data_IF_389194677561
#
_entry.id   IF_389194677561
#
_cell.length_a   1.000
_cell.length_b   1.000
_cell.length_c   1.000
_cell.angle_alpha   90.00
_cell.angle_beta   90.00
_cell.angle_gamma   90.00
#
_symmetry.space_group_name_H-M   'P 1'
#
loop_
_entity.id
_entity.type
_entity.pdbx_description
1 polymer ?
#
# COMPACT_ATOMS: atom_id res chain seq x y z
N UNK A 1 -3.56 2.36 -15.44
CA UNK A 1 -2.95 3.58 -15.44
C UNK A 1 -1.65 3.46 -15.02
N UNK A 2 -0.72 4.21 -15.39
CA UNK A 2 0.66 4.65 -15.18
C UNK A 2 1.13 5.60 -14.71
N UNK A 3 1.90 5.62 -13.08
CA UNK A 3 2.35 6.78 -12.39
C UNK A 3 3.32 7.81 -13.25
N UNK A 4 3.57 8.98 -13.34
CA UNK A 4 4.16 9.66 -13.98
C UNK A 4 6.03 9.95 -13.36
N UNK A 5 7.03 10.04 -14.43
CA UNK A 5 8.55 10.04 -14.24
C UNK A 5 9.13 8.94 -13.14
N UNK A 6 8.18 7.86 -13.31
CA UNK A 6 8.42 6.30 -12.85
C UNK A 6 9.71 5.17 -14.62
N UNK A 7 10.57 5.19 -14.12
CA UNK A 7 11.66 4.64 -15.57
C UNK A 7 10.79 3.18 -15.96
N UNK A 8 10.47 3.05 -17.36
CA UNK A 8 9.86 1.73 -17.55
C UNK A 8 10.44 -0.05 -17.44
N UNK A 9 11.91 0.27 -16.78
CA UNK A 9 12.54 -1.13 -15.86
C UNK A 9 11.93 -0.91 -14.69
N UNK A 10 10.91 -0.63 -13.88
CA UNK A 10 10.03 -0.66 -12.92
C UNK A 10 9.01 -1.43 -12.97
N UNK A 11 9.08 -2.90 -13.01
CA UNK A 11 8.03 -3.60 -13.30
C UNK A 11 6.54 -3.26 -12.39
N UNK A 12 6.64 -2.38 -11.39
CA UNK A 12 5.23 -2.05 -10.46
C UNK A 12 4.68 -1.19 -10.92
N UNK A 13 5.28 -0.49 -12.43
CA UNK A 13 4.32 0.89 -13.16
C UNK A 13 3.91 0.45 -13.50
N UNK A 14 3.92 -0.84 -14.41
CA UNK A 14 2.56 -1.64 -15.37
C UNK A 14 1.26 -2.77 -14.71
N UNK A 15 1.87 -3.33 -13.91
CA UNK A 15 1.64 -4.26 -13.15
C UNK A 15 1.23 -4.34 -11.96
N UNK A 16 0.46 -5.12 -11.82
CA UNK A 16 0.55 -5.71 -9.74
C UNK A 16 1.97 -6.75 -9.85
N UNK A 17 2.66 -6.90 -8.54
CA UNK A 17 3.72 -8.38 -8.74
C UNK A 17 3.58 -8.46 -7.60
N UNK A 18 3.92 -9.86 -7.03
CA UNK A 18 4.47 -10.44 -5.87
C UNK A 18 5.46 -10.48 -5.31
N UNK A 19 6.00 -9.86 -4.18
CA UNK A 19 7.36 -10.03 -3.89
C UNK A 19 7.82 -11.27 -3.12
N UNK A 20 7.69 -11.36 -1.66
CA UNK A 20 7.21 -12.68 -1.16
C UNK A 20 6.05 -13.01 -1.17
N UNK A 21 5.07 -12.68 -0.72
CA UNK A 21 3.48 -12.98 -0.99
C UNK A 21 2.98 -13.28 0.76
N UNK A 22 2.68 -14.63 0.48
CA UNK A 22 2.15 -15.20 2.14
C UNK A 22 3.30 -16.10 2.67
N UNK A 23 4.66 -15.58 2.20
CA UNK A 23 5.55 -16.69 2.32
C UNK A 23 6.49 -16.00 3.35
N UNK A 24 6.93 -15.22 4.35
CA UNK A 24 7.57 -13.89 4.95
C UNK A 24 8.73 -15.37 5.16
N UNK A 25 9.82 -15.44 5.05
CA UNK A 25 10.87 -16.92 5.06
C UNK A 25 11.96 -15.79 4.59
N UNK A 26 13.10 -16.03 4.54
CA UNK A 26 14.24 -15.09 3.86
C UNK A 26 14.47 -16.01 2.67
N UNK A 27 14.11 -16.85 2.16
CA UNK A 27 14.32 -17.67 1.23
C UNK A 27 13.34 -17.39 0.00
N UNK A 28 12.22 -16.66 0.62
CA UNK A 28 11.27 -16.05 -0.19
C UNK A 28 11.84 -14.64 -0.95
N UNK A 29 12.50 -14.23 -0.28
CA UNK A 29 12.89 -12.40 -0.50
C UNK A 29 14.04 -12.86 -2.10
N UNK A 30 13.18 -11.79 -3.13
CA UNK A 30 14.52 -12.10 -4.32
C UNK A 30 15.83 -11.95 -4.18
N UNK A 31 16.21 -12.65 -5.07
CA UNK A 31 17.63 -13.08 -5.22
C UNK A 31 18.52 -12.18 -5.20
N UNK A 32 18.22 -11.02 -5.68
CA UNK A 32 18.57 -9.50 -6.12
C UNK A 32 18.30 -8.68 -5.34
N UNK A 33 17.92 -9.24 -3.99
CA UNK A 33 17.43 -7.94 -3.25
C UNK A 33 19.04 -7.55 -2.11
N UNK A 34 19.52 -6.34 -2.59
CA UNK A 34 20.43 -6.37 -1.25
C UNK A 34 21.09 -6.27 -0.03
N UNK A 35 19.56 -6.21 0.81
CA UNK A 35 19.50 -6.23 2.17
C UNK A 35 20.03 -7.75 3.04
N UNK A 36 20.07 -7.26 4.12
CA UNK A 36 20.19 -8.54 5.17
C UNK A 36 19.10 -9.14 5.13
N UNK A 37 19.40 -10.66 4.88
CA UNK A 37 18.71 -11.53 5.08
C UNK A 37 18.31 -11.91 6.38
N UNK A 38 17.09 -11.88 6.82
CA UNK A 38 16.26 -12.79 8.25
C UNK A 38 15.58 -13.95 7.83
N UNK A 39 15.60 -14.74 8.42
CA UNK A 39 15.16 -16.45 8.05
C UNK A 39 13.60 -16.54 8.27
N UNK A 40 13.14 -15.09 9.24
CA UNK A 40 11.42 -14.99 9.39
C UNK A 40 11.15 -13.57 9.39
N UNK A 41 10.43 -13.45 8.66
CA UNK A 41 9.68 -11.96 8.64
C UNK A 41 8.81 -11.45 9.54
N UNK A 42 8.74 -11.26 10.79
CA UNK A 42 7.69 -11.63 11.56
C UNK A 42 6.92 -10.10 12.11
N UNK A 43 6.71 -9.16 11.60
CA UNK A 43 6.73 -8.16 10.90
C UNK A 43 5.83 -7.67 9.97
N UNK A 44 4.38 -7.09 9.52
CA UNK A 44 3.60 -6.50 8.15
C UNK A 44 3.71 -5.24 8.45
N UNK A 45 3.24 -4.34 7.26
CA UNK A 45 2.52 -3.07 7.20
C UNK A 45 2.14 -2.81 6.25
N UNK A 46 0.68 -2.47 5.98
CA UNK A 46 0.19 -1.68 4.96
C UNK A 46 0.81 -0.13 4.67
N UNK A 47 0.61 0.01 3.11
CA UNK A 47 0.70 0.98 2.59
C UNK A 47 0.14 1.34 1.21
N UNK A 48 -0.02 2.88 0.42
CA UNK A 48 -0.25 3.24 -0.55
C UNK A 48 0.68 4.38 -0.78
N UNK A 49 0.34 4.83 -2.29
CA UNK A 49 1.04 5.67 -2.88
C UNK A 49 0.08 6.44 -3.65
N UNK A 50 0.71 7.76 -3.89
CA UNK A 50 -0.47 8.88 -4.05
C UNK A 50 0.37 9.23 -5.91
N UNK A 51 0.19 9.18 -6.70
CA UNK A 51 1.29 9.67 -8.23
C UNK A 51 0.09 10.59 -9.10
N UNK A 52 1.09 11.24 -9.53
CA UNK A 52 0.32 11.93 -10.63
C UNK A 52 0.21 11.07 -12.56
N UNK A 53 -0.57 10.71 -12.83
CA UNK A 53 -0.32 9.80 -14.25
C UNK A 53 -0.02 9.84 -14.78
N UNK A 54 0.67 9.60 -15.21
CA UNK A 54 1.68 9.79 -16.88
C UNK A 54 0.80 10.61 -17.81
N UNK A 55 1.35 11.27 -18.23
CA UNK A 55 0.55 12.53 -19.72
C UNK A 55 0.17 13.91 -18.51
N UNK A 56 0.72 13.97 -17.05
CA UNK A 56 0.62 15.32 -16.34
C UNK A 56 -0.72 14.74 -15.17
N UNK A 57 -0.60 15.55 -14.04
CA UNK A 57 -2.00 16.59 -13.94
C UNK A 57 -1.91 18.01 -13.98
N UNK A 58 -3.35 18.56 -14.67
CA UNK A 58 -3.14 19.91 -14.94
C UNK A 58 -3.96 20.69 -13.72
N UNK A 59 -4.89 19.80 -13.18
CA UNK A 59 -5.45 20.02 -12.01
C UNK A 59 -4.77 20.90 -11.11
N UNK A 60 -4.76 22.17 -10.24
CA UNK A 60 -4.23 22.93 -9.21
C UNK A 60 -4.79 22.92 -7.63
N UNK A 61 -5.73 22.61 -7.89
CA UNK A 61 -7.15 22.91 -6.56
C UNK A 61 -8.08 21.33 -6.20
N UNK A 62 -6.91 20.29 -7.04
CA UNK A 62 -7.51 18.83 -6.73
C UNK A 62 -6.38 17.86 -5.77
N UNK A 63 -6.97 17.12 -4.80
CA UNK A 63 -6.08 16.01 -4.19
C UNK A 63 -6.72 15.06 -3.67
N UNK A 64 -6.43 14.09 -3.10
CA UNK A 64 -7.03 13.18 -2.73
C UNK A 64 -7.06 12.38 -1.72
N UNK A 65 -8.36 12.12 -0.87
CA UNK A 65 -8.52 11.98 0.27
C UNK A 65 -8.22 10.52 0.30
N UNK A 66 -8.05 10.20 1.93
CA UNK A 66 -7.66 9.02 2.23
C UNK A 66 -8.47 8.57 3.22
N UNK A 67 -9.65 7.83 3.64
CA UNK A 67 -10.61 7.75 4.40
C UNK A 67 -10.23 6.42 4.92
N UNK A 68 -9.56 5.18 4.81
CA UNK A 68 -8.67 4.01 5.42
C UNK A 68 -7.95 3.15 5.30
N UNK A 69 -7.38 2.58 5.44
CA UNK A 69 -6.58 1.89 5.25
C UNK A 69 -6.65 0.47 6.03
N UNK A 70 -6.85 -0.94 5.25
CA UNK A 70 -7.22 -1.88 6.37
C UNK A 70 -6.05 -3.07 5.56
N UNK A 71 -5.64 -3.69 6.18
CA UNK A 71 -4.94 -5.40 5.86
C UNK A 71 -5.45 -6.43 6.86
N UNK A 72 -5.72 -7.37 5.86
CA UNK A 72 -6.75 -8.85 6.81
C UNK A 72 -5.61 -9.72 6.01
N UNK A 73 -5.96 -10.91 6.57
CA UNK A 73 -5.35 -12.07 5.93
C UNK A 73 -6.42 -13.33 6.34
N UNK A 74 -6.18 -14.16 5.43
CA UNK A 74 -7.03 -15.47 5.56
C UNK A 74 -6.17 -16.41 6.38
N UNK A 75 -6.22 -17.20 7.29
CA UNK A 75 -5.58 -18.20 8.39
C UNK A 75 -5.76 -19.45 7.33
N UNK A 76 -4.72 -20.22 7.38
CA UNK A 76 -4.38 -21.48 6.86
C UNK A 76 -5.11 -22.87 7.81
N UNK A 77 -5.02 -22.23 9.15
CA UNK A 77 -5.59 -22.96 10.17
C UNK A 77 -7.05 -22.91 10.15
N UNK A 78 -7.69 -21.55 10.13
CA UNK A 78 -8.99 -21.78 10.48
C UNK A 78 -9.54 -21.44 8.82
N UNK A 79 -9.08 -21.43 7.82
CA UNK A 79 -9.51 -20.85 6.64
C UNK A 79 -10.66 -19.52 6.83
N UNK A 80 -10.55 -18.77 7.76
CA UNK A 80 -10.98 -17.26 8.09
C UNK A 80 -10.23 -15.85 7.79
N UNK A 81 -11.01 -15.38 7.01
CA UNK A 81 -10.07 -13.94 7.23
C UNK A 81 -10.27 -13.17 8.68
N UNK A 82 -9.07 -12.92 8.65
CA UNK A 82 -8.96 -11.67 10.19
C UNK A 82 -8.41 -10.72 10.05
N UNK A 83 -8.71 -9.50 10.28
CA UNK A 83 -8.13 -7.87 10.11
C UNK A 83 -7.70 -7.68 11.44
N UNK A 84 -5.89 -7.94 10.32
CA UNK A 84 -4.87 -7.52 11.23
C UNK A 84 -4.77 -5.54 11.85
N UNK A 85 -5.23 -4.55 10.27
CA UNK A 85 -5.17 -2.92 10.77
C UNK A 85 -6.44 -2.71 10.48
N UNK A 86 -6.98 -1.90 10.76
CA UNK A 86 -8.11 -1.16 10.59
C UNK A 86 -7.73 0.63 11.06
N UNK A 87 -7.45 1.60 10.23
CA UNK A 87 -7.46 2.80 10.66
C UNK A 87 -7.95 3.76 9.56
N UNK A 88 -8.72 4.73 9.82
CA UNK A 88 -9.33 5.95 8.58
C UNK A 88 -7.74 6.61 8.31
N UNK A 89 -7.51 6.57 9.14
CA UNK A 89 -6.05 7.89 9.05
C UNK A 89 -4.29 7.09 9.04
N UNK A 90 -4.11 6.97 7.76
CA UNK A 90 -2.44 6.85 7.62
C UNK A 90 -1.35 7.45 9.04
N UNK A 91 -0.97 6.59 9.74
CA UNK A 91 0.34 6.82 10.81
C UNK A 91 1.35 7.23 10.27
N UNK A 92 1.30 7.24 9.33
CA UNK A 92 2.95 7.88 8.64
C UNK A 92 2.31 8.21 7.28
N UNK A 93 3.31 9.62 6.76
CA UNK A 93 2.94 10.13 5.30
C UNK A 93 4.44 10.90 5.16
N UNK A 94 4.40 10.73 3.88
CA UNK A 94 5.67 11.73 3.16
C UNK A 94 5.93 12.17 1.83
N UNK A 95 6.04 13.13 1.13
CA UNK A 95 6.49 12.80 -0.13
C UNK A 95 8.08 12.14 -0.22
N UNK A 96 7.93 11.40 -1.64
CA UNK A 96 9.30 10.61 -2.04
C UNK A 96 9.05 10.74 -3.46
N UNK A 97 10.72 10.66 -4.20
CA UNK A 97 10.87 10.84 -5.16
C UNK A 97 9.96 9.43 -6.04
N UNK A 98 9.74 10.26 -7.09
CA UNK A 98 9.30 9.06 -8.14
C UNK A 98 9.22 7.34 -8.03
N UNK A 99 10.58 7.77 -7.80
CA UNK A 99 10.69 6.00 -7.76
C UNK A 99 10.33 5.04 -6.15
N UNK A 100 9.39 5.84 -5.38
CA UNK A 100 9.17 5.05 -4.21
C UNK A 100 9.50 4.86 -2.74
N UNK A 101 11.28 5.70 -3.17
CA UNK A 101 12.07 4.74 -2.07
C UNK A 101 12.78 5.68 -1.13
N UNK A 102 13.22 7.13 -2.12
CA UNK A 102 13.78 8.39 -1.36
C UNK A 102 12.96 9.29 -0.91
N UNK A 103 12.72 9.61 0.42
CA UNK A 103 12.33 10.67 1.30
C UNK A 103 12.82 11.94 0.56
N UNK A 104 11.59 12.58 0.55
CA UNK A 104 12.17 14.19 -0.18
C UNK A 104 11.68 14.91 1.23
N UNK A 105 12.61 16.19 0.57
CA UNK A 105 12.49 17.25 2.03
C UNK A 105 11.04 18.09 1.12
N UNK A 106 10.68 18.06 0.16
CA UNK A 106 9.28 19.14 -0.24
C UNK A 106 8.15 18.93 0.09
N UNK A 107 7.84 19.81 0.18
CA UNK A 107 6.50 19.94 1.58
C UNK A 107 5.51 19.39 0.57
N UNK A 108 4.71 18.59 0.95
CA UNK A 108 3.62 17.85 1.11
C UNK A 108 2.09 18.76 0.90
N UNK A 109 1.15 19.18 0.25
CA UNK A 109 0.15 19.41 0.92
C UNK A 109 -0.59 18.45 1.62
N UNK A 110 -0.81 18.98 2.89
CA UNK A 110 -1.57 17.32 3.84
C UNK A 110 -2.57 18.63 4.35
N UNK A 111 -3.49 18.12 4.84
CA UNK A 111 -5.30 18.18 5.98
C UNK A 111 -5.75 17.54 6.12
N UNK A 112 -6.33 17.58 7.51
CA UNK A 112 -6.78 16.35 8.28
C UNK A 112 -8.32 17.08 8.17
N UNK A 113 -9.16 16.44 7.66
CA UNK A 113 -10.46 16.54 7.60
C UNK A 113 -11.25 15.25 8.80
N UNK A 114 -12.24 15.75 8.80
CA UNK A 114 -13.04 14.43 9.78
C UNK A 114 -13.98 13.21 8.69
N UNK A 115 -13.36 13.09 7.37
CA UNK A 115 -13.79 12.07 7.06
C UNK A 115 -12.69 11.57 6.10
N UNK A 116 -11.36 11.71 6.90
CA UNK A 116 -9.67 11.23 5.94
C UNK A 116 -8.76 12.09 6.12
N UNK A 117 -7.39 12.12 5.52
CA UNK A 117 -6.39 12.63 5.49
C UNK A 117 -6.41 13.16 4.10
N UNK A 118 -6.50 14.11 3.31
CA UNK A 118 -6.18 14.70 2.17
C UNK A 118 -4.95 14.80 2.02
N UNK A 119 -4.58 14.81 0.72
CA UNK A 119 -2.74 14.52 0.54
C UNK A 119 -3.14 14.58 -1.47
N UNK A 120 -2.05 15.33 -1.69
CA UNK A 120 -1.41 16.11 -3.19
C UNK A 120 0.10 15.56 -3.17
N UNK A 121 0.20 14.94 -4.74
CA UNK A 121 1.61 14.40 -4.71
C UNK A 121 1.86 16.13 -5.69
N UNK A 122 3.28 15.81 -6.18
CA UNK A 122 3.48 17.15 -7.39
C UNK A 122 4.24 16.53 -8.41
N UNK A 123 4.66 17.57 -9.16
CA UNK A 123 5.45 16.83 -10.55
C UNK A 123 6.83 15.56 -9.99
N UNK A 124 7.23 16.48 -9.20
CA UNK A 124 8.48 15.83 -8.75
C UNK A 124 8.56 14.61 -7.66
N UNK A 125 7.14 14.96 -6.90
CA UNK A 125 7.06 14.06 -6.06
C UNK A 125 5.83 13.23 -5.52
N UNK A 126 6.48 12.01 -5.23
CA UNK A 126 4.81 11.42 -4.59
C UNK A 126 4.63 11.36 -3.54
N UNK A 127 3.11 11.04 -2.83
CA UNK A 127 3.30 10.70 -1.72
C UNK A 127 3.20 9.13 -1.20
N UNK A 128 3.65 8.86 -0.84
CA UNK A 128 3.50 7.18 0.39
C UNK A 128 3.23 7.60 1.63
N UNK A 129 2.24 6.50 1.84
CA UNK A 129 1.67 6.79 3.36
C UNK A 129 1.11 5.28 4.15
N UNK A 130 0.87 5.24 5.09
CA UNK A 130 0.59 3.98 5.34
C UNK A 130 0.14 3.43 7.46
N UNK A 131 -0.09 2.60 7.27
CA UNK A 131 -0.27 2.19 9.13
C UNK A 131 1.28 1.67 9.36
N UNK A 132 0.97 1.24 10.72
CA UNK A 132 2.09 0.83 11.61
C UNK A 132 2.34 -0.06 11.17
N UNK A 133 3.78 -0.87 11.76
CA UNK A 133 3.91 -2.52 11.69
C UNK A 133 3.02 -3.36 12.74
N UNK A 134 2.65 -4.77 12.17
CA UNK A 134 1.84 -5.12 12.89
C UNK A 134 2.64 -6.16 13.02
N UNK A 135 2.69 -7.54 13.91
CA UNK A 135 2.55 -8.77 13.99
C UNK A 135 2.18 -9.77 13.24
N UNK A 136 3.28 -10.31 11.98
CA UNK A 136 3.12 -11.50 10.83
C UNK A 136 2.07 -12.45 11.57
N UNK A 137 1.43 -12.90 11.03
CA UNK A 137 0.14 -14.26 12.06
C UNK A 137 1.36 -15.65 11.64
N UNK A 138 1.56 -16.27 13.28
CA UNK A 138 2.58 -17.08 13.08
C UNK A 138 1.67 -18.58 14.05
N UNK A 139 1.81 -19.91 13.46
CA UNK A 139 1.65 -20.59 14.02
C UNK A 139 3.15 -21.67 14.98
N UNK A 140 2.49 -20.91 16.66
CA UNK A 140 3.78 -21.25 17.20
C UNK A 140 3.66 -23.60 17.17
N UNK A 141 3.42 -23.76 16.92
CA UNK A 141 3.74 -25.09 17.32
C UNK A 141 4.51 -25.72 15.50
N UNK A 142 4.32 -24.82 14.93
CA UNK A 142 4.39 -25.58 13.14
C UNK A 142 5.74 -24.64 13.24
N UNK A 143 6.20 -23.50 13.81
CA UNK A 143 7.00 -22.61 13.20
C UNK A 143 6.97 -22.12 11.94
N UNK A 144 5.95 -21.47 11.57
CA UNK A 144 5.37 -21.35 10.57
C UNK A 144 4.39 -20.03 10.51
N UNK A 145 4.36 -19.28 9.38
CA UNK A 145 3.29 -18.43 8.75
C UNK A 145 1.81 -19.14 8.43
N UNK A 146 1.15 -18.68 9.37
CA UNK A 146 -0.45 -18.93 9.47
C UNK A 146 -0.67 -17.85 7.99
N UNK A 147 -1.07 -18.17 7.23
CA UNK A 147 -0.88 -17.13 5.95
C UNK A 147 -1.55 -17.89 4.78
N UNK A 148 -2.34 -17.70 4.21
CA UNK A 148 -3.43 -18.26 2.84
C UNK A 148 -3.00 -17.15 1.85
N UNK A 149 -3.87 -16.45 2.13
CA UNK A 149 -3.57 -15.07 1.64
C UNK A 149 -3.67 -13.82 2.11
N UNK A 150 -3.37 -12.75 1.75
CA UNK A 150 -3.07 -11.21 2.14
C UNK A 150 -4.15 -10.19 1.02
N UNK A 151 -4.65 -9.45 2.38
CA UNK A 151 -5.71 -8.30 1.43
C UNK A 151 -5.43 -7.03 1.85
N UNK A 152 -5.38 -5.81 1.12
CA UNK A 152 -5.80 -4.55 1.55
C UNK A 152 -6.16 -4.21 0.84
N UNK A 153 -7.30 -3.00 1.73
CA UNK A 153 -7.83 -1.86 0.66
C UNK A 153 -7.56 -0.84 1.19
N UNK A 154 -7.49 0.14 0.43
CA UNK A 154 -7.19 1.81 1.02
C UNK A 154 -8.45 2.52 0.10
N UNK A 155 -9.24 3.01 1.14
CA UNK A 155 -10.42 4.03 0.30
C UNK A 155 -9.99 5.21 0.52
N UNK A 156 -10.23 5.88 -1.33
CA UNK A 156 -9.79 7.29 -1.10
C UNK A 156 -10.81 8.08 -2.50
N UNK A 157 -10.94 9.14 -2.11
CA UNK A 157 -11.72 9.92 -3.39
C UNK A 157 -10.90 11.09 -4.17
N UNK A 158 -11.42 11.80 -4.59
CA UNK A 158 -11.11 12.91 -5.35
C UNK A 158 -11.75 14.49 -4.74
N UNK A 159 -11.18 15.12 -4.08
CA UNK A 159 -11.43 16.51 -3.22
C UNK A 159 -10.90 17.29 -3.72
N UNK A 160 -11.33 18.65 -3.42
CA UNK A 160 -11.01 20.05 -3.74
C UNK A 160 -9.27 20.09 -2.18
N UNK A 161 -8.84 20.46 -2.65
CA UNK A 161 -7.73 21.46 -1.74
C UNK A 161 -8.54 22.35 -1.12
N UNK A 162 -8.99 23.50 -1.84
CA UNK A 162 -9.74 24.42 -1.05
C UNK A 162 -11.33 24.39 -1.87
N UNK A 163 -12.50 24.43 -1.22
CA UNK A 163 -13.73 24.38 -1.97
C UNK A 163 -14.05 25.63 -2.08
N UNK A 164 -13.47 26.89 -1.62
CA UNK A 164 -13.58 28.22 -1.81
C UNK A 164 -13.07 28.71 -3.26
N UNK A 165 -11.55 27.80 -3.86
CA UNK A 165 -11.27 27.91 -5.48
C UNK A 165 -11.70 27.29 -6.53
N UNK A 166 -11.75 27.48 -7.61
CA UNK A 166 -12.20 26.54 -8.59
C UNK A 166 -12.10 25.56 -8.20
N UNK A 167 -13.33 24.71 -8.95
CA UNK A 167 -13.34 23.44 -9.17
C UNK A 167 -13.02 23.09 -10.86
N UNK A 168 -11.75 22.15 -10.59
CA UNK A 168 -10.54 21.49 -11.18
C UNK A 168 -10.34 20.24 -11.14
N UNK A 169 -11.81 19.05 -10.46
CA UNK A 169 -11.54 17.63 -10.46
C UNK A 169 -11.61 17.05 -11.72
N UNK A 170 -11.89 17.98 -12.40
CA UNK A 170 -12.61 16.81 -14.31
C UNK A 170 -10.78 16.53 -14.92
N UNK A 171 -9.64 17.91 -14.48
CA UNK A 171 -8.72 17.72 -14.90
C UNK A 171 -7.63 17.03 -14.16
N UNK A 172 -7.91 16.32 -13.08
CA UNK A 172 -7.18 15.71 -12.03
C UNK A 172 -6.75 14.02 -13.16
N UNK A 173 -5.31 14.09 -12.48
CA UNK A 173 -5.00 12.33 -13.04
C UNK A 173 -4.34 12.27 -11.78
N UNK A 174 -4.99 11.89 -10.76
CA UNK A 174 -4.19 11.16 -9.46
C UNK A 174 -4.76 10.31 -9.22
N UNK A 175 -3.53 8.77 -9.07
CA UNK A 175 -3.90 7.43 -8.85
C UNK A 175 -3.20 7.51 -7.52
N UNK A 176 -4.02 6.17 -7.50
CA UNK A 176 -3.65 5.58 -6.10
C UNK A 176 -3.50 4.17 -5.88
N UNK A 177 -2.23 3.51 -5.19
CA UNK A 177 -1.91 2.08 -5.37
C UNK A 177 -1.91 1.42 -3.84
N UNK A 178 -1.93 0.59 -3.57
CA UNK A 178 -1.90 -0.14 -2.38
C UNK A 178 -1.13 -1.47 -2.22
N UNK A 179 -0.46 -1.23 -1.28
CA UNK A 179 0.13 -2.36 -1.02
C UNK A 179 1.06 -2.80 0.22
N UNK A 180 2.02 -3.59 0.46
CA UNK A 180 2.14 -4.18 1.94
C UNK A 180 3.99 -4.76 1.73
N UNK A 181 4.46 -4.27 2.80
CA UNK A 181 5.40 -4.59 2.71
C UNK A 181 5.59 -6.01 4.06
N UNK A 182 6.62 -6.56 4.02
CA UNK A 182 7.46 -7.58 5.72
C UNK A 182 8.21 -6.57 5.97
N UNK A 183 8.66 -6.91 7.60
CA UNK A 183 10.03 -6.11 8.26
C UNK A 183 10.39 -7.75 9.40
N UNK A 184 11.25 -7.73 9.59
CA UNK A 184 11.75 -8.91 10.51
C UNK A 184 11.26 -8.85 11.98
N UNK A 185 10.44 -7.92 12.21
CA UNK A 185 10.07 -7.82 13.40
C UNK A 185 9.21 -6.18 13.95
N UNK A 186 8.90 -6.34 15.04
CA UNK A 186 7.92 -5.41 14.75
C UNK A 186 9.16 -3.75 15.74
N UNK A 187 8.62 -2.52 14.97
CA UNK A 187 9.73 -1.82 15.31
C UNK A 187 10.72 -1.44 14.56
N UNK A 188 11.47 -2.70 13.43
CA UNK A 188 12.33 -2.65 12.49
C UNK A 188 12.19 -1.26 11.92
N UNK A 189 13.37 -0.80 10.89
CA UNK A 189 13.53 0.23 10.22
C UNK A 189 14.28 -0.22 8.66
N UNK A 190 14.02 0.72 8.04
CA UNK A 190 14.80 0.15 6.39
C UNK A 190 16.21 0.23 6.61
N UNK A 191 16.72 1.32 7.77
CA UNK A 191 18.28 1.12 8.24
C UNK A 191 18.60 -0.32 8.66
N UNK A 192 18.07 -1.28 9.07
CA UNK A 192 18.35 -2.35 10.00
C UNK A 192 18.12 -3.03 8.97
N UNK A 193 18.14 -3.41 7.98
CA UNK A 193 17.79 -4.12 6.68
C UNK A 193 18.98 -4.30 5.85
N UNK A 194 20.26 -2.97 6.43
CA UNK A 194 21.47 -2.55 5.26
C UNK A 194 20.84 -2.69 3.75
N UNK A 195 19.66 -2.04 3.69
CA UNK A 195 19.34 -2.18 2.24
C UNK A 195 18.15 -0.32 2.00
N UNK A 196 18.03 0.22 0.85
CA UNK A 196 17.44 1.13 0.66
C UNK A 196 15.89 1.01 0.47
N UNK A 197 15.57 -0.33 0.45
CA UNK A 197 14.50 -0.75 0.94
C UNK A 197 13.93 -1.77 1.50
N UNK A 198 12.69 -2.30 1.89
CA UNK A 198 11.97 -3.41 2.32
C UNK A 198 11.20 -4.70 1.53
N UNK A 199 11.37 -5.63 1.68
CA UNK A 199 10.77 -6.67 0.70
C UNK A 199 9.39 -6.76 0.76
N UNK A 200 8.52 -7.01 -0.23
CA UNK A 200 7.28 -6.42 -0.66
C UNK A 200 6.76 -8.07 -0.35
N UNK A 201 5.30 -8.02 -0.02
CA UNK A 201 4.43 -8.44 0.58
C UNK A 201 3.75 -8.20 -1.35
N UNK A 202 3.19 -7.88 -1.91
CA UNK A 202 3.12 -7.23 -3.26
C UNK A 202 2.28 -5.73 -3.32
N UNK A 203 2.10 -5.50 -4.25
CA UNK A 203 1.33 -4.05 -5.03
C UNK A 203 0.29 -4.56 -5.67
N UNK A 204 -0.92 -3.59 -5.49
CA UNK A 204 -2.07 -4.23 -6.67
C UNK A 204 -1.75 -3.02 -7.65
N UNK A 205 -3.13 -2.57 -8.32
CA UNK A 205 -2.89 -2.05 -9.65
C UNK A 205 -3.25 -0.45 -9.40
N UNK A 206 -3.01 0.91 -10.32
CA UNK A 206 -3.26 2.38 -10.20
C UNK A 206 -4.68 1.99 -10.32
N UNK A 207 -5.53 2.94 -9.89
CA UNK A 207 -6.78 3.10 -9.58
C UNK A 207 -7.08 4.85 -9.79
N UNK A 208 -7.65 5.34 -10.80
CA UNK A 208 -7.75 6.73 -11.30
C UNK A 208 -8.86 7.22 -9.85
N UNK A 209 -8.14 7.91 -8.52
CA UNK A 209 -9.03 8.77 -8.07
C UNK A 209 -10.43 9.17 -8.78
N UNK A 210 -11.32 9.35 -8.30
CA UNK A 210 -12.69 9.83 -8.60
C UNK A 210 -13.64 10.29 -7.50
N UNK A 211 -14.23 11.60 -7.72
CA UNK A 211 -14.94 11.72 -6.78
C UNK A 211 -16.13 11.31 -5.86
N UNK A 212 -16.73 9.83 -6.58
CA UNK A 212 -16.91 9.23 -5.59
C UNK A 212 -15.79 8.11 -4.82
N UNK A 213 -16.17 7.49 -3.89
CA UNK A 213 -15.36 6.93 -3.24
C UNK A 213 -15.23 5.47 -4.10
N UNK A 214 -13.55 4.94 -4.34
CA UNK A 214 -12.86 4.13 -4.87
C UNK A 214 -12.38 2.82 -3.92
N UNK A 215 -11.56 2.21 -4.29
CA UNK A 215 -10.93 1.45 -3.25
C UNK A 215 -9.26 0.98 -4.13
N UNK A 216 -8.29 1.18 -3.55
CA UNK A 216 -7.23 0.05 -4.40
C UNK A 216 -6.53 -0.53 -3.13
N UNK A 217 -6.61 -1.59 -3.94
CA UNK A 217 -6.64 -2.97 -3.31
C UNK A 217 -5.09 -3.90 -3.73
N UNK A 218 -4.58 -4.35 -2.91
CA UNK A 218 -4.08 -5.76 -3.54
C UNK A 218 -4.33 -7.07 -3.01
N UNK A 219 -4.03 -8.42 -3.10
CA UNK A 219 -4.36 -9.73 -3.20
C UNK A 219 -3.49 -10.67 -3.47
N UNK A 220 -2.81 -10.90 -2.55
CA UNK A 220 -2.31 -12.32 -3.00
C UNK A 220 -2.51 -13.47 -2.16
N UNK A 221 -2.35 -14.55 -2.74
CA UNK A 221 -2.86 -15.60 -2.41
C UNK A 221 -1.54 -17.00 -2.93
N UNK A 222 -2.03 -17.71 -1.21
CA UNK A 222 -0.63 -18.72 -1.54
C UNK A 222 -1.14 -19.76 -3.31
N UNK A 223 0.04 -20.65 -3.16
CA UNK A 223 -0.33 -21.37 -4.39
C UNK A 223 -1.45 -23.05 -3.48
N UNK A 224 -1.91 -23.02 -4.58
CA UNK A 224 -3.03 -23.94 -3.84
C UNK A 224 -4.60 -23.73 -3.64
N UNK A 225 -4.53 -22.45 -2.69
CA UNK A 225 -5.45 -21.72 -2.36
C UNK A 225 -6.69 -21.72 -3.50
N UNK A 226 -7.78 -22.05 -3.41
CA UNK A 226 -9.21 -21.76 -4.60
C UNK A 226 -9.41 -20.53 -4.37
N UNK A 227 -9.78 -19.97 -5.16
CA UNK A 227 -10.40 -18.75 -6.03
C UNK A 227 -12.03 -18.45 -4.52
N UNK A 228 -12.84 -19.77 -4.21
CA UNK A 228 -13.89 -20.18 -3.49
C UNK A 228 -13.48 -19.88 -2.22
N UNK A 229 -12.23 -20.14 -1.58
CA UNK A 229 -11.84 -20.55 -0.19
C UNK A 229 -11.38 -19.43 -0.04
N UNK A 230 -10.40 -18.12 -0.82
CA UNK A 230 -10.52 -16.27 -0.99
C UNK A 230 -12.08 -15.78 -0.56
N UNK A 231 -12.88 -16.11 -1.33
CA UNK A 231 -14.32 -15.31 -1.23
C UNK A 231 -14.71 -15.54 -0.56
N UNK A 232 -14.72 -16.80 0.16
CA UNK A 232 -15.39 -17.33 1.62
C UNK A 232 -15.27 -16.64 3.06
N UNK A 233 -15.72 -15.42 2.96
CA UNK A 233 -15.82 -14.67 4.28
C UNK A 233 -14.91 -13.64 3.69
N UNK A 234 -14.64 -12.95 3.15
CA UNK A 234 -14.09 -12.10 2.69
C UNK A 234 -15.07 -10.84 3.19
N UNK A 235 -15.13 -9.74 3.80
CA UNK A 235 -16.07 -8.97 4.05
C UNK A 235 -16.18 -7.99 3.19
N UNK A 236 -17.62 -7.92 3.55
CA UNK A 236 -18.73 -7.59 2.32
C UNK A 236 -18.70 -5.95 2.40
N UNK A 237 -18.28 -5.44 3.85
CA UNK A 237 -17.95 -4.05 3.83
C UNK A 237 -16.80 -3.42 4.79
N UNK A 238 -15.92 -2.70 4.99
CA UNK A 238 -14.65 -2.22 4.97
C UNK A 238 -14.89 -1.55 5.94
N UNK A 239 -14.42 -1.80 7.68
CA UNK A 239 -14.72 -0.47 8.70
C UNK A 239 -13.55 0.46 9.40
N UNK A 240 -13.90 1.69 8.59
CA UNK A 240 -12.93 2.71 8.80
C UNK A 240 -12.72 3.64 9.41
#
# INVERSE_FOLDING_TARGET
>A
MRPSGVPETYGWKSKPSVGMGTEPYGLSVRSSWPGRRFDNWHAMLSWFVIYEAEGGNLAKNSAVEISGVELWYLSKKEFMWKRLQSDRYPKWQGAYSLNAINKSNEALYIERRSTGLVLAPTVRTMVHGGLGQVETPWNSETLRADIAAVFISVKHRLVLKDPKQTDDRFLAKLIVQAGADYYPYVGARVADLESPSVPSIGLGRFILASENWRYSTMIVVAPGIREAEVLKGLPDQFDY
#
